data_IF_557206412838
#
_entry.id   IF_557206412838
#
_cell.length_a   1.000
_cell.length_b   1.000
_cell.length_c   1.000
_cell.angle_alpha   90.00
_cell.angle_beta   90.00
_cell.angle_gamma   90.00
#
_symmetry.space_group_name_H-M   'P 1'
#
loop_
_entity.id
_entity.type
_entity.pdbx_description
1 polymer ?
#
# COMPACT_ATOMS: atom_id res chain seq x y z
N UNK A 1 23.19 2.51 -8.78
CA UNK A 1 22.64 3.30 -10.14
C UNK A 1 22.70 2.86 -11.15
N UNK A 2 24.20 2.41 -11.55
CA UNK A 2 24.84 2.06 -12.85
C UNK A 2 23.94 0.91 -13.53
N UNK A 3 23.35 -0.12 -12.83
CA UNK A 3 22.83 -1.41 -12.99
C UNK A 3 20.84 -1.10 -13.00
N UNK A 4 20.59 0.12 -12.40
CA UNK A 4 18.53 -0.37 -13.08
C UNK A 4 18.59 0.47 -14.19
N UNK A 5 17.85 -0.16 -14.65
CA UNK A 5 17.25 -0.24 -16.19
C UNK A 5 15.77 0.70 -15.87
N UNK A 6 14.92 0.62 -15.04
CA UNK A 6 13.90 1.58 -14.84
C UNK A 6 13.99 2.50 -13.66
N UNK A 7 13.07 3.40 -13.76
CA UNK A 7 13.17 5.13 -12.63
C UNK A 7 12.74 4.05 -11.65
N UNK A 8 11.89 3.12 -11.66
CA UNK A 8 11.05 2.81 -10.41
C UNK A 8 12.45 1.89 -9.29
N UNK A 9 13.13 1.71 -10.57
CA UNK A 9 14.56 0.95 -9.40
C UNK A 9 15.15 2.02 -8.76
N UNK A 10 15.35 3.36 -9.14
CA UNK A 10 16.36 4.09 -9.40
C UNK A 10 15.52 4.93 -8.30
N UNK A 11 14.60 5.00 -7.84
CA UNK A 11 13.19 5.14 -6.83
C UNK A 11 13.47 4.43 -5.83
N UNK A 12 13.56 3.06 -6.05
CA UNK A 12 13.59 2.07 -5.12
C UNK A 12 15.05 2.07 -4.14
N UNK A 13 15.99 2.30 -5.05
CA UNK A 13 17.52 2.62 -4.50
C UNK A 13 17.38 3.73 -4.21
N UNK A 14 17.37 4.71 -3.90
CA UNK A 14 16.99 6.33 -3.83
C UNK A 14 16.44 6.82 -2.46
N UNK A 15 15.29 5.76 -2.01
CA UNK A 15 14.03 5.76 -1.27
C UNK A 15 14.83 5.46 0.41
N UNK A 16 15.97 4.81 0.71
CA UNK A 16 16.40 4.86 2.17
C UNK A 16 17.28 6.25 2.24
N UNK A 17 17.25 6.70 1.12
CA UNK A 17 18.75 8.44 1.37
C UNK A 17 17.27 9.43 1.47
N UNK A 18 16.29 9.37 0.79
CA UNK A 18 15.51 10.70 0.65
C UNK A 18 15.43 11.02 2.44
N UNK A 19 15.62 12.13 2.45
CA UNK A 19 14.89 12.83 3.94
C UNK A 19 13.47 12.00 4.66
N UNK A 20 13.56 11.43 5.18
CA UNK A 20 11.81 10.55 5.28
C UNK A 20 11.63 11.88 6.49
N UNK A 21 10.08 12.58 5.86
CA UNK A 21 9.16 13.09 6.52
C UNK A 21 8.84 11.94 7.34
N UNK A 22 8.21 12.57 8.86
CA UNK A 22 7.99 12.24 9.84
C UNK A 22 6.42 10.73 9.09
N UNK A 23 6.97 10.01 9.20
CA UNK A 23 5.68 8.87 8.83
C UNK A 23 5.14 7.96 10.00
N UNK A 24 3.58 7.38 9.80
CA UNK A 24 3.37 7.58 11.02
C UNK A 24 4.03 5.91 11.68
N UNK A 25 4.65 5.46 10.85
CA UNK A 25 5.68 4.07 11.13
C UNK A 25 6.89 4.44 11.72
N UNK A 26 7.70 5.48 11.38
CA UNK A 26 8.45 6.20 12.64
C UNK A 26 8.35 6.75 14.02
N UNK A 27 7.06 7.35 13.67
CA UNK A 27 6.31 7.49 14.80
C UNK A 27 6.19 6.85 16.10
N UNK A 28 5.90 5.32 15.45
CA UNK A 28 5.07 4.41 15.70
C UNK A 28 6.69 3.46 16.39
N UNK A 29 7.98 3.58 15.84
CA UNK A 29 8.93 3.64 16.09
C UNK A 29 9.38 4.33 17.60
N UNK A 30 9.35 5.66 17.51
CA UNK A 30 9.90 6.48 18.60
C UNK A 30 8.80 6.22 20.32
N UNK A 31 7.50 5.84 19.63
CA UNK A 31 6.98 5.37 20.69
C UNK A 31 7.45 4.14 21.20
N UNK A 32 8.59 3.22 20.80
CA UNK A 32 9.23 2.08 21.07
C UNK A 32 7.81 0.98 20.91
N UNK A 33 6.87 1.02 19.88
CA UNK A 33 6.08 -0.43 19.32
C UNK A 33 6.85 -1.18 18.27
N UNK A 34 7.75 -1.18 17.89
CA UNK A 34 8.38 -2.01 16.94
C UNK A 34 8.65 -3.47 17.58
N UNK A 35 8.99 -3.73 18.75
CA UNK A 35 9.32 -5.03 19.46
C UNK A 35 8.09 -5.35 19.11
N UNK A 36 6.52 -5.25 19.67
CA UNK A 36 4.96 -5.75 19.43
C UNK A 36 4.93 -5.65 17.77
N UNK A 37 4.91 -5.01 16.79
CA UNK A 37 4.93 -5.36 15.78
C UNK A 37 6.09 -6.62 15.76
N UNK A 38 6.96 -6.80 16.04
CA UNK A 38 7.97 -7.89 15.45
C UNK A 38 7.29 -9.18 16.41
N UNK A 39 6.67 -9.65 17.38
CA UNK A 39 5.75 -9.89 17.93
C UNK A 39 4.52 -10.30 17.47
N UNK A 40 4.04 -9.40 16.49
CA UNK A 40 2.53 -9.99 16.04
C UNK A 40 3.08 -10.46 14.47
N UNK A 41 4.40 -9.92 13.86
CA UNK A 41 4.99 -10.97 13.11
C UNK A 41 5.47 -12.51 13.34
N UNK A 42 5.63 -12.80 13.89
CA UNK A 42 5.98 -14.05 14.95
C UNK A 42 5.01 -14.82 15.03
N UNK A 43 3.60 -14.51 15.18
CA UNK A 43 3.18 -15.59 15.14
C UNK A 43 2.94 -16.78 16.30
N UNK A 44 3.62 -16.40 17.19
CA UNK A 44 3.84 -18.04 17.73
C UNK A 44 2.12 -18.36 18.70
N UNK A 45 1.88 -19.65 18.16
CA UNK A 45 0.59 -19.78 18.89
C UNK A 45 0.65 -19.87 20.43
N UNK A 46 -0.64 -19.72 20.27
CA UNK A 46 -0.88 -19.24 22.43
C UNK A 46 -0.48 -17.95 23.04
N UNK A 47 -0.23 -17.17 21.71
CA UNK A 47 0.09 -15.65 22.03
C UNK A 47 -0.97 -14.96 22.34
N UNK A 48 -1.48 -13.95 22.95
CA UNK A 48 -2.31 -13.48 23.47
C UNK A 48 -1.43 -11.66 23.49
N UNK A 49 -2.09 -10.84 22.31
CA UNK A 49 -1.99 -10.05 21.74
C UNK A 49 -2.25 -8.84 22.43
N UNK A 50 -3.48 -8.60 23.06
CA UNK A 50 -4.19 -7.65 23.74
C UNK A 50 -3.27 -7.89 25.12
N UNK A 51 -3.04 -9.15 25.57
CA UNK A 51 -2.14 -8.95 27.10
C UNK A 51 -0.22 -8.68 27.03
N UNK A 52 -0.32 -8.50 25.53
CA UNK A 52 1.31 -8.17 24.66
C UNK A 52 1.34 -6.82 25.05
N UNK A 53 0.11 -6.23 24.07
CA UNK A 53 -0.19 -4.85 23.90
C UNK A 53 0.11 -4.21 25.70
N UNK A 54 -1.16 -4.18 25.96
CA UNK A 54 -0.92 -3.76 27.37
C UNK A 54 0.25 -3.32 28.03
N UNK A 55 1.36 -4.18 27.48
CA UNK A 55 2.63 -3.96 28.30
C UNK A 55 3.57 -2.73 27.32
N UNK A 56 2.92 -2.03 26.74
CA UNK A 56 3.43 -1.06 25.43
C UNK A 56 2.41 0.18 25.86
N UNK A 57 1.69 0.27 26.54
CA UNK A 57 0.90 1.33 27.16
C UNK A 57 1.81 2.70 27.88
N UNK A 58 1.93 3.55 27.83
CA UNK A 58 2.89 4.79 28.33
C UNK A 58 2.62 5.78 27.90
N UNK A 59 1.44 6.67 28.26
CA UNK A 59 1.43 7.88 28.37
C UNK A 59 1.88 8.72 27.84
N UNK A 60 3.57 8.90 28.67
CA UNK A 60 4.60 9.63 28.14
C UNK A 60 4.87 9.63 26.91
N UNK A 61 4.81 8.67 26.18
CA UNK A 61 4.79 8.39 24.66
C UNK A 61 3.33 8.33 23.84
N UNK A 62 2.37 9.01 24.42
CA UNK A 62 1.60 9.05 23.39
C UNK A 62 0.83 7.65 23.14
N UNK A 63 0.67 6.57 24.27
CA UNK A 63 0.41 5.26 23.93
C UNK A 63 -0.68 4.92 24.98
N UNK A 64 -1.74 5.52 25.03
CA UNK A 64 -2.57 5.86 26.30
C UNK A 64 -3.64 4.12 26.66
N UNK A 65 -3.80 3.39 25.08
CA UNK A 65 -4.71 2.10 25.54
C UNK A 65 -3.97 1.17 24.40
N UNK A 66 -4.37 -0.13 24.61
CA UNK A 66 -3.87 -1.45 23.84
C UNK A 66 -4.37 -1.10 22.68
N UNK A 67 -5.28 -0.29 21.99
CA UNK A 67 -5.94 -0.32 20.99
C UNK A 67 -5.14 0.72 20.22
N UNK A 68 -4.19 2.18 20.31
CA UNK A 68 -3.41 2.16 20.18
C UNK A 68 -1.84 2.15 20.01
N UNK A 69 -1.95 0.78 20.91
CA UNK A 69 -0.33 -0.17 21.12
C UNK A 69 -0.62 -0.88 19.44
N UNK A 70 -1.62 -1.50 19.48
CA UNK A 70 -1.66 -2.26 18.10
C UNK A 70 -1.41 -1.96 17.06
N UNK A 71 -2.61 -0.33 16.64
CA UNK A 71 -2.77 0.55 15.55
C UNK A 71 -1.07 1.06 15.55
N UNK A 72 -0.63 1.33 16.44
CA UNK A 72 1.26 1.50 16.47
C UNK A 72 2.12 0.60 15.36
N UNK A 73 1.55 -0.66 16.00
CA UNK A 73 2.71 -1.75 15.65
C UNK A 73 2.12 -1.80 14.53
N UNK A 74 1.25 -1.86 13.64
CA UNK A 74 0.36 -2.17 12.56
C UNK A 74 1.17 -1.11 11.57
N UNK A 75 1.25 -0.10 11.50
CA UNK A 75 2.14 0.86 10.41
C UNK A 75 3.36 0.10 10.59
N UNK A 76 4.26 -0.30 11.26
CA UNK A 76 5.52 -0.50 10.78
C UNK A 76 5.89 -1.92 10.33
N UNK A 77 4.69 -2.54 9.81
CA UNK A 77 4.65 -4.28 8.99
C UNK A 77 4.83 -4.08 7.42
N UNK A 78 4.72 -2.97 6.56
CA UNK A 78 5.25 -2.73 5.28
C UNK A 78 6.72 -3.09 4.58
N UNK A 79 6.44 -4.19 4.13
CA UNK A 79 7.34 -5.25 3.45
C UNK A 79 7.58 -4.79 2.06
N UNK A 80 9.04 -4.45 1.56
CA UNK A 80 9.40 -4.26 -0.21
C UNK A 80 9.03 -5.26 -0.81
N UNK A 81 8.98 -6.37 -0.49
CA UNK A 81 8.95 -7.87 -1.09
C UNK A 81 7.61 -7.90 -1.55
N UNK A 82 6.16 -7.11 -0.72
CA UNK A 82 4.96 -7.73 -1.01
C UNK A 82 4.59 -6.49 -2.18
N UNK A 83 5.58 -4.87 -2.07
CA UNK A 83 5.04 -4.47 -2.82
C UNK A 83 5.57 -4.25 -4.34
N UNK A 84 6.79 -5.39 -4.58
CA UNK A 84 7.52 -5.89 -6.07
C UNK A 84 6.33 -6.72 -6.31
N UNK A 85 6.07 -7.94 -5.91
CA UNK A 85 5.04 -9.00 -6.08
C UNK A 85 3.45 -8.28 -6.43
N UNK A 86 3.04 -7.04 -6.09
CA UNK A 86 1.68 -6.18 -6.02
C UNK A 86 1.73 -5.35 -7.24
N UNK A 87 2.90 -5.15 -7.99
CA UNK A 87 2.96 -3.84 -8.68
C UNK A 87 3.34 -5.41 -10.07
N UNK A 88 3.76 -6.08 -9.66
CA UNK A 88 3.49 -7.52 -10.81
C UNK A 88 2.12 -7.85 -11.67
N UNK A 89 1.72 -8.19 -10.21
CA UNK A 89 0.04 -8.30 -10.43
C UNK A 89 -0.80 -7.19 -10.65
N UNK A 90 -0.63 -5.79 -10.68
CA UNK A 90 -1.00 -4.54 -11.04
C UNK A 90 -0.92 -4.70 -12.77
N UNK A 91 0.43 -4.96 -12.63
CA UNK A 91 1.02 -4.78 -14.31
C UNK A 91 0.23 -5.52 -15.16
N UNK A 92 -0.48 -7.07 -14.73
CA UNK A 92 -0.69 -8.44 -15.22
C UNK A 92 -2.48 -7.96 -15.57
N UNK A 93 -3.04 -7.62 -14.43
CA UNK A 93 -4.47 -7.40 -13.84
C UNK A 93 -5.14 -6.26 -14.19
N UNK A 94 -4.81 -5.47 -13.66
CA UNK A 94 -5.52 -4.17 -13.81
C UNK A 94 -5.90 -3.62 -15.26
N UNK A 95 -6.93 -2.95 -15.23
CA UNK A 95 -7.34 -2.05 -16.08
C UNK A 95 -7.41 -0.39 -15.63
N UNK A 96 -7.02 0.04 -16.93
CA UNK A 96 -6.86 1.62 -16.54
C UNK A 96 -8.64 2.54 -17.35
N UNK A 97 -9.15 2.98 -16.62
CA UNK A 97 -10.56 3.33 -16.56
C UNK A 97 -10.47 5.03 -16.41
N UNK A 98 -10.92 5.22 -17.28
CA UNK A 98 -11.46 6.74 -17.57
C UNK A 98 -12.73 6.96 -17.45
N UNK A 99 -13.33 8.67 -16.94
CA UNK A 99 -14.60 9.44 -17.03
C UNK A 99 -13.99 10.72 -17.42
N UNK A 100 -15.27 11.63 -17.85
CA UNK A 100 -15.08 12.71 -17.68
C UNK A 100 -15.12 13.56 -16.88
N UNK A 101 -13.94 14.59 -16.70
CA UNK A 101 -13.40 15.39 -15.60
C UNK A 101 -14.54 16.62 -16.17
N UNK A 102 -13.79 18.17 -14.98
CA UNK A 102 -14.64 18.78 -14.38
C UNK A 102 -14.54 19.75 -15.87
N UNK A 103 -13.54 19.72 -16.64
CA UNK A 103 -13.41 20.85 -17.70
C UNK A 103 -13.81 19.51 -18.94
N UNK A 104 -14.50 20.44 -19.84
CA UNK A 104 -14.85 19.57 -21.19
C UNK A 104 -13.82 20.06 -22.33
N UNK A 105 -13.52 18.69 -22.90
CA UNK A 105 -12.62 18.89 -24.11
C UNK A 105 -12.75 18.11 -24.89
N UNK A 106 -12.84 18.13 -26.38
CA UNK A 106 -13.54 17.84 -27.72
C UNK A 106 -12.32 16.97 -27.64
N UNK A 107 -11.16 17.00 -27.24
CA UNK A 107 -10.24 16.38 -27.74
C UNK A 107 -10.35 14.90 -27.20
N UNK A 108 -10.56 15.31 -26.09
CA UNK A 108 -10.92 13.74 -24.87
C UNK A 108 -12.11 12.99 -25.18
N UNK A 109 -12.93 13.05 -26.07
CA UNK A 109 -14.08 12.82 -25.99
C UNK A 109 -13.86 10.97 -26.36
N UNK A 110 -12.90 11.02 -27.16
CA UNK A 110 -12.77 8.98 -27.10
C UNK A 110 -12.27 8.49 -25.80
N UNK A 111 -12.09 9.08 -25.15
CA UNK A 111 -11.54 8.53 -23.76
C UNK A 111 -12.25 9.55 -22.50
N UNK A 112 -13.18 9.52 -22.73
CA UNK A 112 -14.50 10.20 -21.83
C UNK A 112 -14.97 9.02 -21.09
N UNK A 113 -15.12 7.36 -21.64
CA UNK A 113 -15.57 6.34 -21.38
C UNK A 113 -15.03 5.43 -21.82
N UNK A 114 -13.64 5.44 -21.75
CA UNK A 114 -12.66 4.30 -21.53
C UNK A 114 -12.00 3.53 -20.94
N UNK A 115 -11.99 2.33 -20.98
CA UNK A 115 -11.36 1.08 -20.05
C UNK A 115 -10.39 -0.16 -21.06
N UNK A 116 -9.64 -0.12 -20.57
CA UNK A 116 -8.13 -1.18 -21.31
C UNK A 116 -7.17 -1.71 -20.27
N UNK A 117 -7.01 -2.62 -20.51
CA UNK A 117 -6.18 -3.36 -19.49
C UNK A 117 -4.66 -3.06 -19.65
N UNK A 118 -4.04 -2.31 -18.70
CA UNK A 118 -2.60 -2.07 -18.01
C UNK A 118 -1.64 -2.41 -19.48
N UNK A 119 -1.46 -3.66 -19.39
CA UNK A 119 -0.94 -4.98 -20.13
C UNK A 119 -0.73 -4.47 -21.61
N UNK A 120 -2.19 -4.28 -22.02
CA UNK A 120 -2.16 -3.95 -23.30
C UNK A 120 -2.33 -2.13 -24.02
N UNK A 121 -2.31 -1.47 -23.16
CA UNK A 121 -2.47 -0.29 -23.80
C UNK A 121 -1.13 -0.19 -24.03
N UNK A 122 -1.80 0.93 -25.33
CA UNK A 122 -0.31 1.01 -26.01
C UNK A 122 -0.14 2.66 -25.62
N UNK A 123 0.97 2.85 -25.58
CA UNK A 123 2.33 3.89 -24.97
C UNK A 123 1.54 5.78 -25.12
N UNK A 124 1.04 5.69 -26.63
CA UNK A 124 0.27 6.84 -27.10
C UNK A 124 -1.17 6.61 -26.91
N UNK A 125 -1.86 6.00 -26.13
CA UNK A 125 -2.69 6.21 -25.38
C UNK A 125 -3.15 6.55 -23.83
N UNK A 126 -1.88 6.11 -23.32
CA UNK A 126 -1.19 6.60 -21.86
C UNK A 126 -1.03 8.04 -22.20
N UNK A 127 -0.39 8.40 -22.69
CA UNK A 127 0.21 9.79 -23.09
C UNK A 127 -1.23 10.76 -23.15
N UNK A 128 -1.75 10.54 -24.22
CA UNK A 128 -3.13 10.94 -24.10
C UNK A 128 -4.01 11.16 -23.10
N UNK A 129 -4.23 10.35 -22.12
CA UNK A 129 -5.17 9.92 -20.98
C UNK A 129 -4.69 10.62 -19.87
N UNK A 130 -3.14 10.28 -19.86
CA UNK A 130 -2.32 11.46 -18.65
C UNK A 130 -2.16 12.85 -18.67
N UNK A 131 -2.29 13.36 -20.06
CA UNK A 131 -2.38 14.79 -20.79
C UNK A 131 -4.14 15.05 -20.33
N UNK A 132 -4.81 14.39 -20.71
CA UNK A 132 -6.47 14.90 -20.84
C UNK A 132 -6.51 14.92 -19.28
N UNK A 133 -5.77 14.05 -17.92
CA UNK A 133 -5.91 14.30 -16.73
C UNK A 133 -5.63 15.65 -15.87
N UNK A 134 -4.49 15.76 -16.86
CA UNK A 134 -3.91 17.03 -16.52
C UNK A 134 -4.37 18.39 -16.46
N UNK A 135 -4.93 17.75 -17.72
CA UNK A 135 -5.96 19.10 -18.27
C UNK A 135 -7.34 19.40 -17.27
N UNK A 136 -7.57 18.47 -16.46
CA UNK A 136 -8.84 18.25 -15.93
C UNK A 136 -9.99 17.50 -16.99
N UNK A 137 -9.96 17.28 -18.11
CA UNK A 137 -10.91 16.76 -19.43
C UNK A 137 -11.20 15.69 -18.89
N UNK A 138 -9.87 14.77 -18.22
CA UNK A 138 -10.11 13.26 -17.59
C UNK A 138 -10.38 13.18 -16.29
N UNK A 139 -11.07 11.72 -15.97
CA UNK A 139 -10.35 11.29 -14.74
C UNK A 139 -10.05 10.34 -14.81
N UNK A 140 -8.92 9.80 -14.43
CA UNK A 140 -8.50 8.81 -14.39
C UNK A 140 -8.17 7.50 -13.15
N UNK A 141 -8.50 6.33 -13.56
CA UNK A 141 -8.64 5.54 -12.23
C UNK A 141 -7.82 3.98 -12.83
N UNK A 142 -7.32 3.17 -12.01
CA UNK A 142 -6.96 2.17 -12.04
C UNK A 142 -7.91 1.15 -11.38
N UNK A 143 -8.66 -0.11 -11.63
CA UNK A 143 -9.70 -0.69 -11.20
C UNK A 143 -8.92 -2.28 -11.30
N UNK A 144 -8.87 -2.28 -9.97
CA UNK A 144 -8.94 -4.58 -10.13
C UNK A 144 -8.71 -4.86 -8.91
N UNK A 145 -8.66 -6.13 -8.78
CA UNK A 145 -9.76 -6.88 -7.54
C UNK A 145 -8.78 -6.63 -6.49
N UNK A 146 -9.61 -5.89 -5.42
CA UNK A 146 -9.09 -5.50 -4.05
C UNK A 146 -8.42 -7.02 -3.36
N UNK A 147 -9.95 -7.70 -3.61
CA UNK A 147 -9.51 -9.04 -2.72
C UNK A 147 -8.82 -9.61 -3.62
N UNK A 148 -8.73 -9.99 -4.46
CA UNK A 148 -7.57 -10.99 -4.36
C UNK A 148 -5.92 -10.57 -4.22
N UNK A 149 -6.17 -8.57 -4.07
CA UNK A 149 -4.69 -8.46 -4.01
C UNK A 149 -3.95 -8.34 -2.25
N UNK A 150 -5.01 -7.97 -1.62
CA UNK A 150 -5.50 -8.52 -0.28
C UNK A 150 -4.96 -9.81 -0.13
N UNK A 151 -5.60 -10.83 -0.42
CA UNK A 151 -5.34 -12.37 -0.39
C UNK A 151 -3.89 -12.37 -0.62
N UNK A 152 -3.27 -11.90 -1.72
CA UNK A 152 -1.79 -11.90 -2.05
C UNK A 152 -1.16 -11.84 -0.54
N UNK A 153 -1.63 -10.89 -0.30
CA UNK A 153 -0.71 -10.19 0.78
C UNK A 153 -0.83 -11.02 1.87
N UNK A 154 -1.70 -11.06 2.47
CA UNK A 154 -2.33 -12.09 3.53
C UNK A 154 -1.43 -13.48 3.12
N UNK A 155 -1.51 -14.00 2.43
CA UNK A 155 -0.57 -15.70 1.95
C UNK A 155 0.77 -15.47 2.11
N UNK A 156 1.40 -14.36 2.35
CA UNK A 156 2.55 -14.10 2.56
C UNK A 156 3.07 -13.71 3.75
N UNK A 157 1.97 -12.92 4.30
CA UNK A 157 1.77 -12.51 5.65
C UNK A 157 1.75 -13.30 7.04
N UNK A 158 0.28 -14.37 6.74
CA UNK A 158 -0.87 -14.73 7.84
C UNK A 158 0.22 -16.26 7.66
N UNK A 159 0.67 -17.01 8.60
CA UNK A 159 0.66 -18.34 8.47
C UNK A 159 -0.60 -18.92 9.03
N UNK A 160 -0.83 -20.02 8.44
CA UNK A 160 -2.04 -21.44 8.49
C UNK A 160 -1.98 -21.11 10.32
N UNK A 161 -3.25 -20.84 10.91
CA UNK A 161 -3.30 -20.97 11.96
C UNK A 161 -3.16 -19.98 13.24
N UNK A 162 -2.24 -18.49 12.51
CA UNK A 162 -2.46 -17.82 13.35
C UNK A 162 -3.21 -17.13 14.10
N UNK A 163 -3.26 -17.38 15.96
CA UNK A 163 -3.82 -16.38 16.44
C UNK A 163 -4.15 -15.17 16.17
N UNK A 164 -3.56 -14.29 15.29
CA UNK A 164 -3.68 -13.07 15.30
C UNK A 164 -4.01 -13.11 14.02
N UNK A 165 -4.78 -13.60 12.78
CA UNK A 165 -5.04 -13.82 11.64
C UNK A 165 -6.01 -12.37 11.40
N UNK A 166 -7.19 -12.05 12.36
CA UNK A 166 -7.71 -11.08 12.19
C UNK A 166 -7.22 -9.49 12.18
N UNK A 167 -6.34 -9.32 13.00
CA UNK A 167 -5.68 -8.07 13.12
C UNK A 167 -4.68 -8.20 11.79
N UNK A 168 -4.07 -9.20 11.56
CA UNK A 168 -3.32 -9.51 10.55
C UNK A 168 -3.99 -9.04 9.10
N UNK A 169 -5.11 -9.28 8.61
CA UNK A 169 -5.62 -9.59 7.53
C UNK A 169 -5.98 -7.46 7.72
N UNK A 170 -6.32 -6.67 9.05
CA UNK A 170 -7.00 -5.51 8.31
C UNK A 170 -5.61 -4.39 8.43
N UNK A 171 -4.69 -4.98 8.89
CA UNK A 171 -3.03 -4.69 8.58
C UNK A 171 -2.74 -4.91 7.44
N UNK A 172 -3.47 -6.11 6.69
CA UNK A 172 -3.12 -6.22 5.09
C UNK A 172 -3.96 -5.33 4.22
N UNK A 173 -5.20 -5.35 4.36
CA UNK A 173 -5.86 -4.47 4.30
C UNK A 173 -5.86 -2.67 3.98
N UNK A 174 -5.37 -2.62 5.21
CA UNK A 174 -5.19 -1.05 5.25
C UNK A 174 -3.74 -0.78 4.72
N UNK A 175 -2.39 -1.54 4.62
CA UNK A 175 -1.30 -1.41 3.27
C UNK A 175 -1.27 -1.58 2.20
N UNK A 176 -2.47 -2.76 2.04
CA UNK A 176 -2.99 -2.26 0.55
C UNK A 176 -3.75 -0.86 -0.15
N UNK A 177 -4.84 -0.39 0.82
CA UNK A 177 -5.52 0.60 0.13
C UNK A 177 -4.41 2.25 0.51
N UNK A 178 -3.87 2.11 1.71
CA UNK A 178 -3.27 3.25 1.83
C UNK A 178 -1.58 3.18 1.31
N UNK A 179 -0.78 2.62 1.36
CA UNK A 179 0.43 2.19 0.81
C UNK A 179 0.96 1.46 -0.47
N UNK A 180 0.36 0.42 -0.67
CA UNK A 180 0.50 0.08 -2.17
C UNK A 180 0.01 0.68 -3.53
N UNK A 181 -1.30 0.50 -3.26
CA UNK A 181 -2.34 0.87 -4.33
C UNK A 181 -2.17 2.52 -4.73
N UNK A 182 -1.65 3.28 -3.90
CA UNK A 182 -1.62 4.73 -4.10
C UNK A 182 0.17 4.69 -4.76
N UNK A 183 0.64 3.95 -4.80
CA UNK A 183 2.04 4.08 -5.29
C UNK A 183 2.57 3.42 -6.54
#
# INVERSE_FOLDING_TARGET
LEEAKMLSEVEDLYRPYKQKRKTRASVAREKGLEPLAKFMLMQKPGGDLEQEAARYINAEKGVEDVEQALSGAEEISDSAQIRSRLREYLQKNAQISTTKGTKENQIYDMYSEYSESVRRIAPHRILAIDRGEQEEALKVSVEIDQQICVGMIENQVIHRNSPFAKALHEVCEDSFKRLIFPS
#
